data_IF_402833477866
#
_entry.id   IF_402833477866
#
_cell.length_a   1.000
_cell.length_b   1.000
_cell.length_c   1.000
_cell.angle_alpha   90.00
_cell.angle_beta   90.00
_cell.angle_gamma   90.00
#
_symmetry.space_group_name_H-M   'P 1'
#
loop_
_entity.id
_entity.type
_entity.pdbx_description
1 polymer ?
#
# COMPACT_ATOMS: atom_id res chain seq x y z
N UNK A 1 2.32 16.54 -2.01
CA UNK A 1 2.16 15.55 -1.05
C UNK A 1 3.04 14.69 -1.30
N UNK A 2 3.60 14.14 -2.23
CA UNK A 2 4.17 12.55 -2.22
C UNK A 2 4.75 12.34 -0.84
N UNK A 3 5.91 13.07 -0.66
CA UNK A 3 6.72 12.86 0.58
C UNK A 3 6.00 11.93 1.86
N UNK A 4 5.00 12.66 2.03
CA UNK A 4 3.60 12.22 3.03
C UNK A 4 3.27 10.97 2.85
N UNK A 5 2.54 10.95 1.42
CA UNK A 5 2.31 9.80 0.95
C UNK A 5 3.28 8.46 0.82
N UNK A 6 4.44 8.64 0.52
CA UNK A 6 5.42 7.58 0.53
C UNK A 6 5.84 6.61 2.70
N UNK A 7 6.06 8.25 3.57
CA UNK A 7 6.14 8.12 4.51
C UNK A 7 4.79 7.13 5.42
N UNK A 8 3.49 7.58 5.03
CA UNK A 8 2.75 6.97 5.39
C UNK A 8 2.65 5.35 4.70
N UNK A 9 2.81 4.94 3.70
CA UNK A 9 2.94 3.96 3.05
C UNK A 9 3.73 3.26 3.77
N UNK A 10 5.14 3.44 4.37
CA UNK A 10 5.83 2.89 5.16
C UNK A 10 5.59 1.65 6.29
N UNK A 11 4.29 2.67 6.83
CA UNK A 11 3.36 2.10 8.50
C UNK A 11 2.26 1.52 7.29
N UNK A 12 1.57 2.19 7.15
CA UNK A 12 0.06 1.94 6.74
C UNK A 12 0.26 2.19 5.09
N UNK A 13 0.60 0.89 4.25
CA UNK A 13 0.77 0.90 2.71
C UNK A 13 -0.65 0.71 2.42
N UNK A 14 -1.11 1.33 1.63
CA UNK A 14 -2.57 1.83 0.43
C UNK A 14 -3.11 3.02 1.28
N UNK A 15 -2.91 3.48 2.48
CA UNK A 15 -3.41 4.84 3.09
C UNK A 15 -2.35 5.62 2.08
N UNK A 16 -1.27 6.17 2.12
CA UNK A 16 -0.35 6.92 1.54
C UNK A 16 -0.55 6.77 -0.30
N UNK A 17 -1.18 5.46 -0.85
CA UNK A 17 -1.86 5.65 -2.15
C UNK A 17 -2.87 6.49 -2.35
N UNK A 18 -3.59 6.13 -0.67
CA UNK A 18 -5.29 7.06 -1.15
C UNK A 18 -4.84 8.91 -1.07
N UNK A 19 -3.99 9.27 -0.56
CA UNK A 19 -3.31 10.18 -0.15
C UNK A 19 -2.93 11.27 -1.36
N UNK A 20 -2.32 10.65 -2.20
CA UNK A 20 -1.66 10.63 -3.76
C UNK A 20 -3.04 10.63 -4.35
N UNK A 21 -3.66 10.52 -4.15
CA UNK A 21 -4.99 10.36 -5.18
C UNK A 21 -5.78 9.25 -6.04
N UNK A 22 -4.14 8.21 -6.13
CA UNK A 22 -5.08 6.66 -6.35
C UNK A 22 -5.77 5.84 -5.59
N UNK A 23 -7.02 6.24 -5.38
CA UNK A 23 -8.34 5.74 -4.68
C UNK A 23 -7.99 4.31 -5.05
N UNK A 24 -8.55 3.99 -5.85
CA UNK A 24 -8.93 2.24 -6.54
C UNK A 24 -7.74 1.84 -6.50
N UNK A 25 -6.43 1.98 -6.72
CA UNK A 25 -4.76 1.01 -5.97
C UNK A 25 -4.81 0.94 -4.90
N UNK A 26 -5.00 2.24 -3.65
CA UNK A 26 -5.21 2.50 -2.75
C UNK A 26 -5.93 1.31 -1.83
N UNK A 27 -7.42 1.34 -1.84
CA UNK A 27 -8.33 0.49 -1.71
C UNK A 27 -7.49 -1.39 -1.86
N UNK A 28 -7.15 -1.72 -3.26
CA UNK A 28 -7.00 -2.62 -3.44
C UNK A 28 -5.94 -3.09 -2.18
N UNK A 29 -4.93 -1.89 -2.61
CA UNK A 29 -3.59 -2.44 -0.99
C UNK A 29 -4.07 -2.99 0.03
N UNK A 30 -5.52 -1.82 0.42
CA UNK A 30 -5.52 -2.16 1.92
C UNK A 30 -6.43 -3.71 1.98
N UNK A 31 -7.17 -3.94 1.07
CA UNK A 31 -8.01 -5.28 0.65
C UNK A 31 -6.90 -6.34 0.93
N UNK A 32 -5.61 -6.27 0.03
CA UNK A 32 -4.96 -7.39 -0.16
C UNK A 32 -3.76 -7.66 1.53
N UNK A 33 -3.33 -6.13 1.90
CA UNK A 33 -2.89 -6.65 3.19
C UNK A 33 -3.30 -6.93 4.09
N UNK A 34 -4.92 -6.97 4.46
CA UNK A 34 -5.90 -7.29 5.54
C UNK A 34 -5.65 -8.57 4.88
N UNK A 35 -6.49 -9.06 3.66
CA UNK A 35 -5.69 -10.90 3.28
C UNK A 35 -4.70 -11.49 3.87
N UNK A 36 -3.52 -10.70 3.63
CA UNK A 36 -2.11 -11.23 3.82
C UNK A 36 -1.99 -11.42 5.16
N UNK A 37 -2.66 -10.57 5.67
CA UNK A 37 -2.54 -10.60 7.57
C UNK A 37 -3.07 -11.94 7.89
N UNK A 38 -4.32 -12.47 7.40
CA UNK A 38 -5.46 -13.04 7.87
C UNK A 38 -4.95 -14.41 7.86
N UNK A 39 -3.91 -14.67 6.50
CA UNK A 39 -3.44 -15.75 5.70
C UNK A 39 -2.14 -15.94 6.51
N UNK A 40 -1.45 -15.16 6.87
CA UNK A 40 -0.28 -15.16 7.97
C UNK A 40 -0.96 -15.78 9.52
N UNK A 41 -1.88 -15.09 9.71
CA UNK A 41 -1.96 -15.48 11.40
C UNK A 41 -2.50 -17.15 11.14
N UNK A 42 -3.09 -17.86 10.36
CA UNK A 42 -3.21 -18.84 10.46
C UNK A 42 -1.99 -20.19 10.26
N UNK A 43 -0.90 -19.22 10.21
CA UNK A 43 0.68 -20.06 10.73
C UNK A 43 0.87 -20.97 9.65
N UNK A 44 0.36 -22.24 9.03
CA UNK A 44 0.34 -22.38 7.38
C UNK A 44 0.32 -21.73 6.27
N UNK A 45 -0.47 -20.82 5.92
CA UNK A 45 -0.62 -19.05 5.01
C UNK A 45 0.05 -18.11 5.40
N UNK A 46 1.13 -18.08 6.14
CA UNK A 46 1.87 -17.38 6.33
C UNK A 46 3.32 -17.96 5.40
N UNK A 47 3.15 -18.55 4.92
CA UNK A 47 3.94 -18.98 3.52
C UNK A 47 3.67 -18.46 2.51
N UNK A 48 2.57 -17.93 2.08
CA UNK A 48 1.10 -17.19 1.28
C UNK A 48 1.79 -15.73 1.68
N UNK A 49 0.95 -15.55 2.84
CA UNK A 49 0.50 -14.22 3.44
C UNK A 49 1.86 -13.46 3.48
N UNK A 50 3.08 -13.83 4.09
CA UNK A 50 4.36 -13.19 4.10
C UNK A 50 4.83 -12.42 2.97
N UNK A 51 4.68 -13.34 1.63
CA UNK A 51 4.95 -12.46 0.64
C UNK A 51 4.29 -11.75 -0.26
N UNK A 52 2.80 -11.88 -0.12
CA UNK A 52 2.05 -11.32 -0.35
C UNK A 52 1.90 -9.73 0.42
N UNK A 53 2.08 -10.08 1.31
CA UNK A 53 2.43 -8.63 2.79
C UNK A 53 3.14 -7.48 1.82
N UNK A 54 4.25 -8.46 1.90
CA UNK A 54 5.60 -7.74 1.54
C UNK A 54 5.60 -7.08 0.13
N UNK A 55 5.26 -8.18 -1.01
CA UNK A 55 4.67 -7.33 -2.49
C UNK A 55 4.03 -6.07 -2.36
N UNK A 56 2.63 -6.27 -1.62
CA UNK A 56 1.93 -5.16 -1.60
C UNK A 56 2.36 -3.68 -1.17
N UNK A 57 3.62 -4.16 0.24
CA UNK A 57 3.88 -3.30 1.29
C UNK A 57 5.12 -2.31 -0.17
N UNK A 58 6.02 -3.27 -0.84
CA UNK A 58 6.79 -2.64 -1.27
C UNK A 58 5.52 -1.59 -2.90
N UNK A 59 4.58 -2.42 -3.23
CA UNK A 59 4.08 -1.87 -4.73
C UNK A 59 3.17 -0.93 -3.82
N UNK A 60 3.07 -0.09 -2.76
CA UNK A 60 2.12 0.77 -1.69
C UNK A 60 3.33 1.95 -1.90
N UNK A 61 4.27 1.92 -1.38
CA UNK A 61 5.62 2.60 -1.95
C UNK A 61 5.82 3.50 -2.97
N UNK A 62 6.02 2.62 -3.85
CA UNK A 62 6.30 2.50 -5.61
C UNK A 62 4.71 3.45 -5.85
N UNK A 63 4.00 3.41 -5.64
CA UNK A 63 2.91 3.88 -5.84
C UNK A 63 2.67 5.21 -5.58
N UNK A 64 3.17 5.44 -4.32
CA UNK A 64 3.44 7.00 -3.86
C UNK A 64 4.26 7.60 -4.57
N UNK A 65 5.29 7.01 -4.81
CA UNK A 65 6.94 7.67 -5.18
C UNK A 65 6.67 8.25 -6.68
N UNK A 66 5.73 7.17 -7.70
CA UNK A 66 5.22 7.32 -9.04
C UNK A 66 4.08 8.30 -9.02
N UNK A 67 3.48 8.79 -7.65
CA UNK A 67 2.02 9.30 -7.94
C UNK A 67 3.02 11.02 -8.72
N UNK A 68 2.11 11.55 -10.12
CA UNK A 68 2.34 12.72 -10.45
C UNK A 68 1.31 13.35 -9.78
N UNK A 69 2.45 14.95 -9.17
CA UNK A 69 2.05 15.78 -7.60
C UNK A 69 0.78 16.69 -8.08
N UNK A 70 -0.44 16.24 -8.02
CA UNK A 70 -1.80 17.12 -8.49
C UNK A 70 -1.78 18.04 -8.05
N UNK A 71 -0.86 18.94 -6.79
CA UNK A 71 -0.28 19.82 -6.17
C UNK A 71 0.04 21.23 -7.65
N UNK A 72 0.59 20.43 -8.54
CA UNK A 72 0.82 21.18 -9.90
C UNK A 72 -0.26 21.73 -10.89
N UNK A 73 -1.58 21.36 -10.21
CA UNK A 73 -2.31 21.55 -11.57
C UNK A 73 -3.82 22.17 -10.57
N UNK A 74 -3.61 23.32 -9.42
CA UNK A 74 -4.31 24.52 -9.25
C UNK A 74 -3.39 25.36 -8.76
#
# INVERSE_FOLDING_TARGET
>A
MKVAGIIINIFFPGVGTLIVGKIVQGIIQIILIFVAILLTITGIGAIIGLPIYFIVWIWGIISAATAIDRSSRR
#
